data_IF_212651680124
#
_entry.id   IF_212651680124
#
_cell.length_a   1.000
_cell.length_b   1.000
_cell.length_c   1.000
_cell.angle_alpha   90.00
_cell.angle_beta   90.00
_cell.angle_gamma   90.00
#
_symmetry.space_group_name_H-M   'P 1'
#
loop_
_entity.id
_entity.type
_entity.pdbx_description
1 polymer ?
#
# COMPACT_ATOMS: atom_id res chain seq x y z
N UNK A 1 28.77 -57.78 -29.97
CA UNK A 1 27.50 -56.54 -29.85
C UNK A 1 29.14 -55.56 -29.90
N UNK A 2 29.25 -54.95 -30.99
CA UNK A 2 29.92 -53.98 -31.52
C UNK A 2 29.14 -52.71 -30.98
N UNK A 3 30.65 -51.69 -30.64
CA UNK A 3 30.66 -50.42 -30.03
C UNK A 3 29.71 -49.42 -30.91
N UNK A 4 29.63 -50.00 -31.92
CA UNK A 4 28.94 -48.84 -33.07
C UNK A 4 27.24 -49.02 -32.23
N UNK A 5 26.84 -50.12 -31.86
CA UNK A 5 25.57 -50.30 -31.55
C UNK A 5 25.40 -49.45 -30.38
N UNK A 6 26.30 -49.62 -29.23
CA UNK A 6 26.31 -49.11 -28.16
C UNK A 6 26.34 -47.26 -28.69
N UNK A 7 26.76 -46.96 -29.19
CA UNK A 7 26.36 -45.27 -29.16
C UNK A 7 25.49 -44.85 -29.88
N UNK A 8 24.60 -45.91 -30.94
CA UNK A 8 23.57 -45.61 -31.41
C UNK A 8 22.14 -45.54 -30.59
N UNK A 9 22.31 -46.72 -29.82
CA UNK A 9 21.64 -46.69 -28.07
C UNK A 9 21.47 -45.50 -27.71
N UNK A 10 22.58 -44.84 -27.22
CA UNK A 10 23.04 -44.05 -26.09
C UNK A 10 22.75 -42.69 -27.35
N UNK A 11 22.94 -42.48 -28.33
CA UNK A 11 22.41 -41.22 -29.37
C UNK A 11 20.66 -41.37 -29.06
N UNK A 12 20.31 -42.14 -29.60
CA UNK A 12 18.72 -42.02 -29.10
C UNK A 12 17.91 -41.88 -27.77
N UNK A 13 18.29 -42.92 -26.48
CA UNK A 13 18.18 -42.43 -25.62
C UNK A 13 18.44 -40.66 -25.03
N UNK A 14 19.48 -40.01 -25.39
CA UNK A 14 19.71 -38.45 -25.19
C UNK A 14 18.68 -37.78 -25.93
N UNK A 15 18.58 -38.21 -27.19
CA UNK A 15 17.34 -37.85 -28.10
C UNK A 15 15.89 -37.80 -26.88
N UNK A 16 15.56 -38.65 -26.57
CA UNK A 16 14.31 -38.66 -25.85
C UNK A 16 14.31 -38.32 -24.28
N UNK A 17 15.21 -37.59 -23.80
CA UNK A 17 15.43 -36.79 -23.03
C UNK A 17 15.15 -35.46 -23.60
N UNK A 18 14.68 -34.55 -24.38
CA UNK A 18 14.92 -33.76 -24.89
C UNK A 18 13.42 -33.21 -25.05
N UNK A 19 12.53 -34.01 -24.83
CA UNK A 19 11.05 -33.88 -24.75
C UNK A 19 10.57 -33.70 -23.54
N UNK A 20 10.88 -32.16 -23.16
CA UNK A 20 10.30 -31.59 -21.78
C UNK A 20 9.11 -31.23 -22.71
N UNK A 21 7.60 -31.89 -22.43
CA UNK A 21 6.12 -31.28 -22.42
C UNK A 21 6.21 -29.96 -21.09
N UNK A 22 6.68 -28.97 -21.28
CA UNK A 22 5.54 -27.56 -20.91
C UNK A 22 4.25 -27.60 -21.32
N UNK A 23 3.59 -28.34 -20.33
CA UNK A 23 2.11 -28.01 -19.98
C UNK A 23 2.20 -26.69 -20.23
N UNK A 24 1.59 -26.16 -20.87
CA UNK A 24 0.81 -24.62 -20.43
C UNK A 24 -0.53 -25.01 -19.80
N UNK A 25 -0.59 -24.50 -18.53
CA UNK A 25 -1.66 -24.48 -17.57
C UNK A 25 -2.78 -23.55 -18.31
N UNK A 26 -3.25 -23.30 -18.67
CA UNK A 26 -4.49 -22.49 -19.37
C UNK A 26 -5.13 -22.25 -18.43
N UNK A 27 -4.89 -21.30 -17.32
CA UNK A 27 -5.45 -20.59 -15.78
C UNK A 27 -6.72 -19.88 -17.15
N UNK A 28 -8.13 -20.22 -16.62
CA UNK A 28 -9.49 -19.96 -16.58
C UNK A 28 -9.90 -18.68 -16.45
N UNK A 29 -9.44 -17.59 -16.75
CA UNK A 29 -9.85 -16.10 -15.81
C UNK A 29 -10.87 -16.14 -16.14
N UNK A 30 -11.94 -16.31 -17.10
CA UNK A 30 -13.63 -15.84 -16.60
C UNK A 30 -14.27 -16.24 -15.56
N UNK A 31 -13.65 -16.68 -14.75
CA UNK A 31 -14.52 -17.16 -13.31
C UNK A 31 -14.63 -15.48 -12.56
N UNK A 32 -15.89 -15.17 -12.83
CA UNK A 32 -16.01 -13.97 -11.75
C UNK A 32 -16.11 -14.35 -10.55
N UNK A 33 -15.08 -14.28 -10.18
CA UNK A 33 -14.45 -14.67 -8.56
C UNK A 33 -14.70 -13.17 -7.70
N UNK A 34 -15.66 -13.12 -6.99
CA UNK A 34 -15.60 -12.22 -5.71
C UNK A 34 -15.17 -12.81 -4.49
N UNK A 35 -14.37 -12.06 -3.61
CA UNK A 35 -13.69 -12.69 -2.43
C UNK A 35 -13.97 -11.86 -1.28
N UNK A 36 -14.26 -11.93 -0.40
CA UNK A 36 -14.54 -10.88 1.00
C UNK A 36 -13.18 -10.85 1.68
N UNK A 37 -12.78 -9.91 1.32
CA UNK A 37 -11.42 -8.94 2.21
C UNK A 37 -12.19 -7.95 3.50
N UNK A 38 -11.13 -8.84 4.70
CA UNK A 38 -11.30 -7.42 5.44
C UNK A 38 -10.07 -7.36 5.71
N UNK A 39 -9.96 -6.00 6.21
CA UNK A 39 -8.11 -5.77 6.35
C UNK A 39 -8.48 -4.27 7.37
N UNK A 40 -7.77 -4.13 8.66
CA UNK A 40 -7.11 -2.77 9.56
C UNK A 40 -7.11 -3.30 10.77
N UNK A 41 -6.88 -2.52 11.53
CA UNK A 41 -6.10 -2.76 12.83
C UNK A 41 -7.20 -1.28 14.04
N UNK A 42 -7.44 -1.83 14.71
CA UNK A 42 -7.87 -1.35 16.28
C UNK A 42 -6.37 -0.63 17.06
N UNK A 43 -6.16 0.66 16.83
CA UNK A 43 -5.16 1.37 17.18
C UNK A 43 -5.39 2.54 18.35
N UNK A 44 -4.25 2.61 18.84
CA UNK A 44 -4.08 3.63 20.41
C UNK A 44 -4.11 4.85 19.72
N UNK A 45 -4.40 5.03 18.25
CA UNK A 45 -4.16 6.60 18.02
C UNK A 45 -5.59 7.01 17.69
N UNK A 46 -6.13 7.50 18.45
CA UNK A 46 -7.51 7.84 19.01
C UNK A 46 -7.75 9.55 18.30
N UNK A 47 -6.48 10.11 17.27
CA UNK A 47 -6.68 11.27 16.99
C UNK A 47 -7.25 11.01 15.63
N UNK A 48 -6.57 10.17 14.97
CA UNK A 48 -6.62 9.53 13.43
C UNK A 48 -6.44 8.28 13.03
N UNK A 49 -7.75 7.65 14.10
CA UNK A 49 -7.87 5.52 14.09
C UNK A 49 -7.68 5.18 13.12
N UNK A 50 -7.72 3.74 12.49
CA UNK A 50 -7.40 2.93 11.54
C UNK A 50 -8.57 2.71 10.47
N UNK A 51 -8.48 2.64 9.55
CA UNK A 51 -10.21 2.21 9.03
C UNK A 51 -10.23 0.52 9.06
N UNK A 52 -11.03 0.24 9.32
CA UNK A 52 -11.35 -1.54 9.31
C UNK A 52 -12.27 -1.16 7.97
N UNK A 53 -11.75 -2.00 7.00
CA UNK A 53 -12.29 -2.20 5.63
C UNK A 53 -12.92 -3.57 5.82
N UNK A 54 -14.20 -3.93 5.22
CA UNK A 54 -14.89 -4.79 4.40
C UNK A 54 -15.49 -4.47 3.44
N UNK A 55 -15.04 -5.32 2.59
CA UNK A 55 -15.23 -5.19 0.83
C UNK A 55 -15.33 -6.32 -0.01
N UNK A 56 -15.63 -6.80 -1.10
CA UNK A 56 -15.24 -7.74 -1.56
C UNK A 56 -14.53 -7.25 -3.06
N UNK A 57 -12.94 -7.86 -3.08
CA UNK A 57 -12.30 -8.30 -4.42
C UNK A 57 -12.97 -9.03 -5.17
N UNK A 58 -12.99 -8.21 -6.73
CA UNK A 58 -13.64 -8.86 -7.96
C UNK A 58 -12.66 -8.77 -8.70
N UNK A 59 -12.51 -9.92 -9.21
CA UNK A 59 -11.77 -10.54 -10.72
C UNK A 59 -12.77 -10.55 -12.02
N UNK A 60 -12.96 -9.53 -13.17
CA UNK A 60 -13.57 -9.08 -14.09
C UNK A 60 -12.18 -9.51 -15.72
N UNK A 61 -12.30 -9.99 -16.76
CA UNK A 61 -11.79 -9.63 -17.43
C UNK A 61 -9.83 -9.11 -17.28
N UNK A 62 -9.25 -9.76 -16.64
CA UNK A 62 -8.38 -9.47 -15.76
C UNK A 62 -8.03 -8.41 -15.56
N UNK A 63 -9.51 -7.68 -14.62
CA UNK A 63 -8.84 -6.28 -14.11
C UNK A 63 -9.42 -6.63 -12.48
N UNK A 64 -8.74 -6.43 -11.52
CA UNK A 64 -9.20 -6.41 -10.06
C UNK A 64 -9.75 -5.47 -10.04
N UNK A 65 -11.03 -5.07 -9.14
CA UNK A 65 -11.33 -3.81 -8.33
C UNK A 65 -11.82 -4.40 -7.13
N UNK A 66 -12.26 -3.36 -6.55
CA UNK A 66 -12.24 -3.13 -5.47
C UNK A 66 -14.33 -3.01 -4.87
N UNK A 67 -14.90 -3.66 -3.95
CA UNK A 67 -16.31 -2.99 -4.15
C UNK A 67 -16.84 -2.55 -2.56
N UNK A 68 -16.77 -1.57 -2.33
CA UNK A 68 -17.52 -1.64 -0.69
C UNK A 68 -18.91 -2.48 -0.68
N UNK A 69 -18.92 -3.02 0.89
CA UNK A 69 -20.08 -3.72 0.97
C UNK A 69 -20.86 -2.76 2.05
N UNK A 70 -22.04 -2.23 1.68
CA UNK A 70 -23.02 -1.15 2.59
C UNK A 70 -23.61 -2.09 3.11
N UNK A 71 -24.42 -1.52 3.95
CA UNK A 71 -25.06 -1.93 5.79
C UNK A 71 -24.52 -3.50 6.37
N UNK A 72 -23.02 -3.31 6.55
CA UNK A 72 -22.60 -4.29 7.17
C UNK A 72 -23.15 -3.48 8.69
N UNK A 73 -23.32 -4.89 9.41
CA UNK A 73 -23.27 -4.69 10.96
C UNK A 73 -22.02 -4.64 11.31
N UNK A 74 -20.69 -4.32 11.91
CA UNK A 74 -19.77 -4.49 12.74
C UNK A 74 -19.73 -4.10 13.88
N UNK A 75 -18.79 -4.97 15.18
CA UNK A 75 -18.55 -4.72 16.15
C UNK A 75 -17.44 -5.11 16.35
N UNK A 76 -16.18 -4.41 18.07
CA UNK A 76 -15.50 -4.87 18.88
C UNK A 76 -15.98 -6.02 19.64
N UNK A 77 -15.59 -6.92 19.31
CA UNK A 77 -15.74 -7.63 21.28
C UNK A 77 -14.84 -7.97 22.00
N UNK A 78 -14.95 -7.20 23.45
CA UNK A 78 -13.32 -7.89 24.34
C UNK A 78 -14.06 -9.19 24.89
N UNK A 79 -13.03 -9.96 24.57
CA UNK A 79 -13.24 -11.40 25.26
C UNK A 79 -13.62 -11.52 26.58
N UNK A 80 -12.61 -10.57 26.99
CA UNK A 80 -12.98 -11.43 28.54
C UNK A 80 -13.95 -10.68 29.34
N UNK A 81 -14.37 -9.19 28.93
CA UNK A 81 -15.44 -8.71 29.53
C UNK A 81 -16.98 -8.69 28.75
N UNK A 82 -16.84 -9.54 27.60
CA UNK A 82 -17.81 -9.83 26.71
C UNK A 82 -18.57 -8.50 26.21
N UNK A 83 -17.86 -7.41 26.44
CA UNK A 83 -18.58 -5.86 26.10
C UNK A 83 -18.47 -5.99 24.29
N UNK A 84 -19.08 -5.22 24.11
CA UNK A 84 -19.62 -5.42 22.32
C UNK A 84 -19.65 -3.80 22.39
N UNK A 85 -19.03 -3.16 21.34
CA UNK A 85 -19.11 -2.35 20.86
C UNK A 85 -18.93 -1.96 19.24
N UNK A 86 -20.24 -1.43 18.76
CA UNK A 86 -20.67 -1.09 17.33
C UNK A 86 -19.85 0.21 16.44
N UNK A 87 -19.55 -0.73 15.65
CA UNK A 87 -18.56 0.12 14.65
C UNK A 87 -19.30 1.33 13.98
N UNK A 88 -18.74 2.56 13.37
CA UNK A 88 -19.66 3.34 12.88
C UNK A 88 -18.78 3.37 11.26
N UNK A 89 -19.75 3.04 10.48
CA UNK A 89 -19.82 2.91 8.71
C UNK A 89 -19.61 4.17 8.25
N UNK A 90 -18.21 4.69 7.67
CA UNK A 90 -18.18 5.77 6.64
C UNK A 90 -18.81 5.73 5.34
N UNK A 91 -18.79 6.64 4.59
CA UNK A 91 -19.11 6.70 3.44
C UNK A 91 -18.42 5.63 2.12
N UNK A 92 -17.19 5.28 2.86
CA UNK A 92 -16.44 4.38 1.69
C UNK A 92 -16.74 2.93 2.18
N UNK A 93 -17.74 2.50 2.92
CA UNK A 93 -17.54 1.20 3.55
C UNK A 93 -16.12 0.88 4.34
N UNK A 94 -16.17 1.87 4.84
CA UNK A 94 -14.76 1.32 6.01
C UNK A 94 -15.81 1.96 7.35
N UNK A 95 -15.23 0.68 8.49
CA UNK A 95 -15.56 1.41 9.44
C UNK A 95 -14.44 1.55 10.76
N UNK A 96 -15.19 2.89 11.52
CA UNK A 96 -14.02 3.25 12.66
C UNK A 96 -14.77 3.27 14.51
N UNK A 97 -14.24 3.12 14.99
CA UNK A 97 -14.81 2.98 16.72
C UNK A 97 -15.33 4.24 16.57
N UNK A 98 -16.68 4.27 17.87
CA UNK A 98 -16.53 5.44 18.34
C UNK A 98 -15.36 6.16 18.54
N UNK A 99 -15.57 7.73 18.71
CA UNK A 99 -14.96 8.29 19.22
C UNK A 99 -14.15 8.38 20.77
N UNK A 100 -15.19 7.71 22.00
CA UNK A 100 -15.37 7.71 22.61
C UNK A 100 -14.41 5.88 23.34
N UNK A 101 -14.51 5.51 22.48
CA UNK A 101 -13.68 4.12 22.33
C UNK A 101 -12.24 4.11 22.76
N UNK A 102 -11.90 3.58 24.15
CA UNK A 102 -10.45 3.56 24.01
C UNK A 102 -9.78 1.73 24.63
N UNK A 103 -8.80 1.32 23.90
CA UNK A 103 -8.41 0.15 24.16
C UNK A 103 -8.25 -0.51 25.74
N UNK A 104 -8.19 -1.22 26.37
CA UNK A 104 -7.64 -1.30 27.37
C UNK A 104 -6.62 -2.51 26.74
N UNK A 105 -5.87 -2.55 27.76
CA UNK A 105 -4.39 -3.54 27.40
C UNK A 105 -4.44 -4.83 28.21
N UNK A 106 -5.03 -4.96 29.24
CA UNK A 106 -5.70 -6.57 30.03
C UNK A 106 -6.62 -7.48 28.98
N UNK A 107 -7.48 -6.61 28.13
CA UNK A 107 -8.42 -7.29 27.18
C UNK A 107 -7.39 -7.50 25.80
N UNK A 108 -8.30 -8.54 25.19
CA UNK A 108 -8.31 -8.97 23.91
C UNK A 108 -9.53 -8.65 22.80
N UNK A 109 -9.38 -8.72 21.42
CA UNK A 109 -10.22 -7.93 21.05
C UNK A 109 -10.79 -8.57 19.35
N UNK A 110 -11.88 -9.07 19.00
CA UNK A 110 -12.04 -10.04 18.47
C UNK A 110 -13.24 -8.80 17.14
N UNK A 111 -12.78 -8.50 16.09
CA UNK A 111 -13.67 -7.80 15.13
C UNK A 111 -15.29 -9.03 14.18
N UNK A 112 -16.49 -8.72 14.33
CA UNK A 112 -17.42 -9.13 14.51
C UNK A 112 -18.49 -7.94 13.40
N UNK A 113 -18.89 -9.25 12.59
CA UNK A 113 -19.90 -8.22 11.35
C UNK A 113 -20.74 -9.56 10.44
N UNK A 114 -21.88 -8.64 10.56
CA UNK A 114 -22.86 -9.21 9.91
C UNK A 114 -23.27 -9.03 8.07
N UNK A 115 -22.64 -9.37 6.96
CA UNK A 115 -23.30 -8.98 6.06
C UNK A 115 -24.87 -8.68 5.73
N UNK A 116 -25.03 -7.94 4.63
CA UNK A 116 -26.77 -7.80 4.24
C UNK A 116 -27.35 -9.18 4.32
N UNK A 117 -26.75 -10.06 3.84
CA UNK A 117 -27.32 -11.95 3.27
C UNK A 117 -27.26 -12.25 4.90
N UNK A 118 -27.09 -11.45 5.76
CA UNK A 118 -27.05 -12.75 6.89
C UNK A 118 -25.99 -13.74 7.40
N UNK A 119 -24.90 -13.58 6.65
CA UNK A 119 -23.65 -14.21 7.67
C UNK A 119 -23.13 -13.43 7.88
N UNK A 120 -22.22 -14.72 8.94
CA UNK A 120 -22.07 -13.99 10.30
C UNK A 120 -20.00 -14.06 10.29
N UNK A 121 -19.35 -13.33 10.77
CA UNK A 121 -18.09 -13.17 10.86
C UNK A 121 -17.25 -13.12 11.92
N UNK A 122 -16.40 -13.51 12.42
CA UNK A 122 -15.66 -13.28 13.54
C UNK A 122 -14.43 -13.61 12.83
N UNK A 123 -13.19 -12.68 14.06
CA UNK A 123 -12.09 -12.35 13.60
C UNK A 123 -11.27 -13.36 15.32
N UNK A 124 -9.64 -13.96 14.94
CA UNK A 124 -9.43 -14.54 16.16
C UNK A 124 -9.30 -13.41 17.12
N UNK A 125 -9.26 -13.41 18.39
CA UNK A 125 -8.97 -12.36 19.12
C UNK A 125 -7.44 -12.12 18.96
N UNK A 126 -7.71 -10.81 18.94
CA UNK A 126 -6.14 -10.00 19.18
C UNK A 126 -5.82 -9.31 20.30
N UNK A 127 -4.73 -8.40 20.65
CA UNK A 127 -4.29 -7.65 21.88
C UNK A 127 -3.27 -6.60 21.38
N UNK A 128 -3.46 -5.91 22.36
CA UNK A 128 -2.48 -4.28 21.79
C UNK A 128 -1.15 -5.01 22.59
N UNK A 129 0.35 -4.47 21.46
CA UNK A 129 1.21 -4.36 22.62
C UNK A 129 1.73 -3.22 22.42
N UNK A 130 2.97 -3.17 23.46
CA UNK A 130 3.12 -1.47 23.86
C UNK A 130 4.51 -1.73 22.41
N UNK A 131 4.35 -0.12 21.74
CA UNK A 131 5.63 -0.01 20.54
C UNK A 131 6.39 1.20 21.02
N UNK A 132 7.48 0.70 21.21
CA UNK A 132 8.79 1.41 21.52
C UNK A 132 9.06 2.97 21.27
N UNK A 133 9.31 4.34 21.13
CA UNK A 133 9.93 4.76 21.00
C UNK A 133 10.67 5.23 19.81
N UNK A 134 10.24 5.96 19.07
CA UNK A 134 10.88 6.05 17.68
C UNK A 134 12.15 7.04 18.28
N UNK A 135 13.75 6.76 18.21
CA UNK A 135 14.75 7.54 18.92
C UNK A 135 15.13 8.81 18.17
N UNK A 136 15.24 8.10 16.25
CA UNK A 136 15.68 9.02 15.26
C UNK A 136 15.37 8.64 14.06
N UNK A 137 15.56 9.14 13.26
CA UNK A 137 15.12 9.20 11.63
C UNK A 137 15.89 10.25 10.72
N UNK A 138 16.43 9.40 9.90
CA UNK A 138 17.26 10.26 9.26
C UNK A 138 17.21 9.69 7.16
N UNK A 139 17.45 10.27 6.52
CA UNK A 139 17.68 9.88 5.23
C UNK A 139 18.76 9.70 4.36
N UNK A 140 19.23 8.84 3.26
CA UNK A 140 20.00 9.05 2.52
C UNK A 140 19.52 9.19 0.87
N UNK A 141 20.73 9.86 0.33
CA UNK A 141 19.93 10.46 -1.12
C UNK A 141 20.37 9.01 -2.16
N UNK A 142 19.70 8.39 -2.23
CA UNK A 142 20.55 7.26 -3.82
C UNK A 142 20.02 7.18 -4.97
N UNK A 143 21.32 7.31 -6.09
CA UNK A 143 21.07 7.69 -7.29
C UNK A 143 19.95 6.29 -7.87
N UNK A 144 20.42 5.22 -7.89
CA UNK A 144 19.77 4.05 -7.95
C UNK A 144 19.23 3.13 -7.22
N UNK A 145 18.18 3.95 -6.32
CA UNK A 145 17.62 3.32 -4.89
C UNK A 145 16.57 2.35 -5.56
N UNK A 146 15.74 2.55 -6.10
CA UNK A 146 14.58 1.87 -6.58
C UNK A 146 14.38 1.22 -7.47
N UNK A 147 13.51 0.49 -7.85
CA UNK A 147 12.95 0.00 -9.46
C UNK A 147 12.05 0.43 -9.78
N UNK A 148 11.90 1.20 -11.10
CA UNK A 148 11.00 2.17 -11.44
C UNK A 148 9.42 1.16 -11.60
N UNK A 149 8.36 1.62 -11.58
CA UNK A 149 6.91 0.92 -10.81
C UNK A 149 6.75 -0.09 -12.33
N UNK A 150 7.37 0.13 -13.71
CA UNK A 150 7.44 -0.40 -14.70
C UNK A 150 8.26 -1.40 -14.72
N UNK A 151 9.21 -1.63 -13.82
CA UNK A 151 10.24 -2.48 -13.62
C UNK A 151 11.53 -2.29 -14.47
N UNK A 152 11.88 -1.43 -15.18
CA UNK A 152 12.54 -0.97 -16.35
C UNK A 152 14.06 -0.35 -16.04
N UNK A 153 13.74 0.50 -15.17
CA UNK A 153 15.35 1.20 -14.84
C UNK A 153 15.37 1.30 -13.40
N UNK A 154 16.12 1.36 -12.65
CA UNK A 154 16.21 2.27 -11.39
C UNK A 154 16.81 3.50 -11.03
N UNK A 155 15.58 4.13 -10.16
CA UNK A 155 15.67 5.44 -10.04
C UNK A 155 16.04 6.14 -8.70
N UNK A 156 16.37 7.20 -8.65
CA UNK A 156 16.77 8.27 -7.84
C UNK A 156 15.65 8.18 -6.83
N UNK A 157 15.76 8.12 -5.32
CA UNK A 157 15.03 8.44 -3.95
C UNK A 157 15.76 8.56 -2.92
N UNK A 158 15.53 8.71 -2.27
CA UNK A 158 15.62 9.27 -0.74
C UNK A 158 15.68 8.09 0.16
N UNK A 159 15.79 7.70 0.62
CA UNK A 159 15.84 6.41 1.75
C UNK A 159 16.08 6.62 3.28
N UNK A 160 14.92 6.53 3.81
CA UNK A 160 14.60 6.96 4.79
C UNK A 160 14.93 5.86 5.84
N UNK A 161 15.37 6.11 6.81
CA UNK A 161 16.07 5.26 8.07
C UNK A 161 15.46 5.39 9.52
N UNK A 162 15.35 4.62 10.39
CA UNK A 162 14.82 4.96 11.94
C UNK A 162 15.72 4.22 12.35
N UNK A 163 15.85 4.40 13.82
CA UNK A 163 16.68 4.22 15.11
C UNK A 163 15.05 3.70 16.05
N UNK A 164 15.31 3.14 16.65
CA UNK A 164 14.56 2.29 18.09
C UNK A 164 14.87 1.61 18.64
N UNK A 165 14.96 1.58 20.13
CA UNK A 165 14.88 0.17 21.05
C UNK A 165 14.14 -0.49 21.15
N UNK A 166 14.36 -1.73 21.09
CA UNK A 166 13.53 -3.18 21.47
C UNK A 166 13.33 -3.30 23.09
N UNK A 167 12.13 -3.67 22.85
CA UNK A 167 11.57 -4.28 24.75
C UNK A 167 12.53 -5.51 24.87
N UNK A 168 13.35 -5.53 26.34
CA UNK A 168 14.01 -6.54 26.35
C UNK A 168 13.11 -7.56 26.91
N UNK A 169 13.63 -9.14 26.63
CA UNK A 169 13.25 -10.28 27.29
C UNK A 169 11.70 -10.47 26.78
N UNK A 170 11.17 -9.84 25.56
CA UNK A 170 9.69 -9.88 24.82
C UNK A 170 9.83 -10.48 23.64
N UNK A 171 9.28 -10.78 22.89
CA UNK A 171 9.10 -11.51 21.54
C UNK A 171 8.35 -10.33 20.93
N UNK A 172 8.05 -9.45 20.22
CA UNK A 172 8.34 -8.51 19.67
C UNK A 172 8.33 -8.40 17.76
N UNK A 173 7.26 -7.94 17.70
CA UNK A 173 6.99 -8.10 16.02
C UNK A 173 6.46 -7.12 15.26
N UNK A 174 7.42 -6.10 14.41
CA UNK A 174 6.96 -4.67 14.20
C UNK A 174 6.67 -4.60 12.79
N UNK A 175 5.15 -3.66 12.39
CA UNK A 175 4.78 -3.30 11.19
C UNK A 175 5.16 -1.92 10.74
N UNK A 176 5.76 -1.09 9.90
CA UNK A 176 5.80 0.01 9.54
C UNK A 176 5.01 0.46 8.07
N UNK A 177 4.40 1.51 8.34
CA UNK A 177 3.86 2.33 6.77
C UNK A 177 4.40 3.50 7.19
N UNK A 178 4.24 4.09 5.74
CA UNK A 178 4.44 5.52 5.82
C UNK A 178 3.44 6.54 4.61
N UNK A 179 3.34 7.62 4.79
CA UNK A 179 2.45 8.62 4.23
C UNK A 179 3.87 9.57 3.80
N UNK A 180 3.79 9.97 2.22
CA UNK A 180 5.05 11.00 2.35
C UNK A 180 3.99 12.13 1.24
N UNK A 181 4.55 13.07 1.67
CA UNK A 181 3.52 14.48 0.98
C UNK A 181 4.38 15.09 0.22
N UNK A 182 4.29 15.45 -0.96
CA UNK A 182 4.89 16.52 -2.32
C UNK A 182 3.68 17.44 -2.70
N UNK A 183 4.78 18.53 -3.01
CA UNK A 183 4.39 19.63 -3.07
C UNK A 183 4.44 19.19 -4.85
N UNK A 184 3.03 19.10 -5.48
CA UNK A 184 3.14 19.20 -6.63
C UNK A 184 2.32 20.59 -7.29
N UNK A 185 3.42 20.83 -8.40
CA UNK A 185 2.87 22.00 -9.43
C UNK A 185 1.92 22.02 -10.80
N UNK A 186 1.77 20.83 -11.12
CA UNK A 186 0.58 20.79 -12.14
C UNK A 186 -0.58 19.99 -11.21
N UNK A 187 -1.72 20.78 -11.25
CA UNK A 187 -3.33 19.68 -10.75
C UNK A 187 -3.84 19.09 -11.86
N UNK A 188 -3.95 19.22 -12.88
CA UNK A 188 -4.78 18.76 -14.35
C UNK A 188 -3.46 18.27 -15.07
N UNK A 189 -4.21 16.94 -15.70
CA UNK A 189 -3.68 16.56 -17.06
C UNK A 189 -4.79 16.31 -18.02
N UNK A 190 -5.21 17.19 -19.38
CA UNK A 190 -6.06 17.38 -20.14
C UNK A 190 -5.49 16.39 -21.19
N UNK A 191 -6.45 15.28 -21.54
CA UNK A 191 -5.11 14.13 -22.80
C UNK A 191 -6.39 14.18 -24.13
N UNK A 192 -5.41 15.05 -25.26
CA UNK A 192 -6.07 15.08 -26.92
C UNK A 192 -7.34 16.60 -26.28
N UNK A 193 -7.32 17.06 -25.11
CA UNK A 193 -8.18 18.26 -24.89
C UNK A 193 -7.92 19.35 -24.44
N UNK A 194 -8.01 20.92 -24.08
CA UNK A 194 -7.76 21.72 -22.99
C UNK A 194 -9.20 21.74 -21.76
N UNK A 195 -8.35 22.44 -20.79
CA UNK A 195 -8.91 23.20 -19.44
C UNK A 195 -9.58 24.39 -20.05
N UNK A 196 -10.63 23.76 -19.10
CA UNK A 196 -12.20 24.94 -19.22
C UNK A 196 -12.24 25.52 -18.19
N UNK A 197 -11.58 26.56 -17.55
CA UNK A 197 -11.97 27.07 -16.31
C UNK A 197 -13.60 27.76 -15.99
N UNK A 198 -13.95 27.21 -16.67
CA UNK A 198 -15.64 27.54 -16.60
C UNK A 198 -16.24 26.67 -16.60
N UNK A 199 -16.24 25.10 -16.41
CA UNK A 199 -16.72 23.70 -16.52
C UNK A 199 -15.89 23.19 -15.44
N UNK A 200 -14.73 23.75 -15.16
CA UNK A 200 -13.77 23.40 -13.91
C UNK A 200 -13.34 21.41 -14.71
N UNK A 201 -12.87 21.75 -15.48
CA UNK A 201 -12.77 20.43 -16.48
C UNK A 201 -12.15 20.22 -17.62
N UNK A 202 -11.76 19.14 -18.22
CA UNK A 202 -10.94 18.89 -19.52
C UNK A 202 -12.13 19.16 -20.93
N UNK A 203 -11.93 20.35 -21.92
CA UNK A 203 -13.08 20.17 -22.53
C UNK A 203 -12.59 19.48 -23.99
N UNK A 204 -13.41 19.15 -25.11
CA UNK A 204 -14.00 18.98 -26.08
C UNK A 204 -11.90 18.71 -26.82
N UNK A 205 -12.23 17.80 -27.87
CA UNK A 205 -11.07 17.20 -28.56
C UNK A 205 -10.41 18.30 -29.41
N UNK A 206 -9.35 18.56 -29.55
CA UNK A 206 -9.00 19.81 -31.00
C UNK A 206 -9.08 19.16 -32.06
N UNK A 207 -9.27 19.38 -32.86
CA UNK A 207 -8.99 18.30 -34.74
C UNK A 207 -8.48 18.27 -35.03
N UNK A 208 -7.22 18.87 -34.73
CA UNK A 208 -5.50 18.46 -34.93
C UNK A 208 -4.31 18.08 -34.03
N UNK A 209 -4.84 17.49 -32.18
CA UNK A 209 -4.38 17.44 -31.48
C UNK A 209 -3.34 15.91 -32.28
N UNK A 210 -2.82 15.92 -33.20
CA UNK A 210 -1.79 15.17 -33.70
C UNK A 210 -0.26 14.94 -33.54
N UNK A 211 0.17 15.74 -32.26
CA UNK A 211 1.43 16.07 -32.34
C UNK A 211 1.83 16.58 -30.58
N UNK A 212 0.99 16.67 -30.05
CA UNK A 212 0.65 16.33 -28.32
C UNK A 212 -0.43 15.74 -27.69
N UNK A 213 0.05 14.53 -27.18
CA UNK A 213 -1.52 13.99 -26.58
C UNK A 213 -1.58 14.52 -25.27
N UNK A 214 -1.31 15.76 -24.51
CA UNK A 214 -1.85 15.93 -23.25
C UNK A 214 -1.16 17.27 -23.08
N UNK A 215 -1.67 18.14 -22.22
CA UNK A 215 -1.23 19.44 -21.43
C UNK A 215 -1.62 19.46 -19.86
N UNK A 216 -0.52 19.71 -19.29
CA UNK A 216 -0.55 19.96 -18.22
C UNK A 216 -0.64 21.13 -17.31
N UNK A 217 -1.63 21.18 -16.66
CA UNK A 217 -2.15 22.63 -16.08
C UNK A 217 -1.81 23.07 -14.54
N UNK A 218 -1.05 23.84 -14.59
CA UNK A 218 -0.23 24.93 -13.11
C UNK A 218 -1.71 25.12 -12.40
N UNK A 219 -1.41 24.20 -10.74
CA UNK A 219 -1.93 24.79 -9.98
C UNK A 219 -2.30 26.01 -9.54
N UNK A 220 -3.40 26.61 -9.25
CA UNK A 220 -4.10 27.88 -9.15
C UNK A 220 -4.06 28.19 -7.49
N UNK A 221 -2.90 27.09 -7.05
CA UNK A 221 -2.22 27.80 -5.36
C UNK A 221 -1.75 26.29 -5.05
N UNK A 222 -1.19 26.23 -3.52
CA UNK A 222 -0.57 25.32 -3.04
C UNK A 222 -1.45 24.11 -3.10
N UNK A 223 -0.81 22.90 -3.62
CA UNK A 223 -1.17 21.69 -3.54
C UNK A 223 -0.20 20.86 -3.27
N UNK A 224 -0.50 19.75 -2.17
CA UNK A 224 0.19 18.52 -1.62
C UNK A 224 -0.66 17.22 -2.43
N UNK A 225 0.54 16.32 -2.88
CA UNK A 225 0.48 15.18 -2.76
C UNK A 225 0.15 14.25 -2.21
N UNK A 226 -0.92 13.38 -1.81
CA UNK A 226 -0.68 12.05 -0.45
C UNK A 226 -0.65 11.02 -1.00
N UNK A 227 0.80 10.68 -0.82
CA UNK A 227 1.15 9.42 -1.12
C UNK A 227 1.77 8.13 -0.05
N UNK A 228 0.64 6.93 0.20
CA UNK A 228 0.44 6.35 1.00
C UNK A 228 1.77 5.09 0.85
N UNK A 229 2.25 4.32 1.23
CA UNK A 229 3.38 3.41 1.10
C UNK A 229 2.50 2.03 0.85
N UNK A 230 3.07 1.39 -0.46
CA UNK A 230 1.98 0.42 -0.84
C UNK A 230 2.90 -1.03 -0.80
N UNK A 231 3.74 -0.94 -0.07
CA UNK A 231 4.85 -1.97 0.24
C UNK A 231 4.43 -2.50 1.57
N UNK A 232 4.84 -3.73 2.04
CA UNK A 232 4.66 -4.19 3.36
C UNK A 232 6.17 -3.97 4.20
N UNK A 233 6.77 -3.94 5.19
CA UNK A 233 7.80 -3.62 5.99
C UNK A 233 7.32 -4.33 7.21
N UNK A 234 7.35 -5.60 7.88
CA UNK A 234 7.31 -6.19 9.02
C UNK A 234 8.87 -6.56 9.11
N UNK A 235 9.00 -6.78 10.77
CA UNK A 235 10.10 -7.00 10.89
C UNK A 235 9.90 -7.93 12.65
N UNK A 236 10.58 -9.48 12.55
CA UNK A 236 10.73 -9.89 13.97
C UNK A 236 11.91 -9.66 14.71
N UNK A 237 11.54 -9.52 16.25
CA UNK A 237 13.26 -9.02 16.80
C UNK A 237 13.93 -10.15 17.50
N UNK A 238 13.98 -11.37 16.79
CA UNK A 238 14.10 -13.09 17.24
C UNK A 238 16.09 -12.82 17.16
N UNK A 239 16.48 -11.59 16.83
CA UNK A 239 17.93 -11.53 16.70
C UNK A 239 18.56 -10.28 17.45
N UNK A 240 17.56 -9.78 18.36
CA UNK A 240 17.40 -8.34 18.15
C UNK A 240 16.73 -7.95 20.35
N UNK A 241 16.85 -8.77 20.35
CA UNK A 241 16.07 -8.99 22.17
C UNK A 241 16.64 -7.84 22.62
N UNK A 242 15.66 -6.96 22.66
CA UNK A 242 16.56 -5.32 24.07
C UNK A 242 17.39 -4.64 23.43
N UNK A 243 17.91 -4.94 22.31
CA UNK A 243 19.23 -4.04 21.42
C UNK A 243 18.85 -3.05 20.73
N UNK A 244 19.52 -1.90 20.65
CA UNK A 244 18.97 -0.77 19.63
C UNK A 244 19.00 -1.30 18.38
N UNK A 245 18.42 -1.49 17.59
CA UNK A 245 18.02 -1.37 16.38
C UNK A 245 18.47 -0.05 15.16
N UNK A 246 19.65 -0.24 14.71
CA UNK A 246 19.71 1.21 14.43
C UNK A 246 19.84 1.10 12.46
N UNK A 247 19.38 2.15 11.82
CA UNK A 247 19.47 1.84 10.52
C UNK A 247 18.24 1.43 10.15
N UNK A 248 16.88 0.94 10.39
CA UNK A 248 16.07 0.24 9.98
C UNK A 248 15.53 1.21 8.71
N UNK A 249 15.56 0.38 6.99
CA UNK A 249 15.23 0.76 6.20
C UNK A 249 13.28 0.85 6.30
N UNK A 250 12.93 2.47 6.28
CA UNK A 250 11.39 2.33 6.48
C UNK A 250 10.81 2.83 4.66
N UNK A 251 11.34 3.52 4.27
CA UNK A 251 11.04 4.00 2.62
C UNK A 251 12.03 4.38 1.74
N UNK A 252 11.50 4.30 0.50
CA UNK A 252 12.33 4.88 -0.43
C UNK A 252 11.30 5.34 -1.81
N UNK A 253 11.61 7.16 -1.21
CA UNK A 253 10.96 8.01 -1.39
C UNK A 253 11.15 8.56 -3.32
N UNK A 254 10.96 8.28 -3.97
CA UNK A 254 11.27 8.99 -5.30
C UNK A 254 12.31 9.85 -5.84
N UNK A 255 12.51 10.58 -5.86
CA UNK A 255 13.38 11.38 -6.28
C UNK A 255 12.20 12.83 -7.62
N UNK A 256 10.47 12.94 -6.91
CA UNK A 256 9.82 13.69 -8.02
C UNK A 256 10.34 14.83 -8.52
N UNK A 257 10.70 15.90 -7.79
CA UNK A 257 11.20 16.93 -7.77
C UNK A 257 12.19 17.31 -6.98
N UNK A 258 12.27 19.05 -7.02
CA UNK A 258 13.65 18.95 -5.82
C UNK A 258 13.22 19.74 -5.15
N UNK A 259 11.49 20.19 -4.64
CA UNK A 259 11.23 20.58 -3.55
C UNK A 259 11.37 19.55 -2.39
N UNK A 260 11.56 19.46 -1.24
CA UNK A 260 11.75 18.61 0.00
C UNK A 260 10.44 17.93 0.49
N UNK A 261 10.29 17.24 1.18
CA UNK A 261 8.93 16.44 1.13
C UNK A 261 8.84 15.79 2.63
N UNK A 262 7.52 16.21 2.95
CA UNK A 262 7.44 15.32 4.72
C UNK A 262 7.10 13.73 4.54
N UNK A 263 7.15 13.45 5.44
CA UNK A 263 7.33 11.83 5.61
C UNK A 263 6.62 11.48 7.27
N UNK A 264 5.24 11.01 7.18
CA UNK A 264 4.67 10.99 8.50
C UNK A 264 5.33 9.43 8.40
N UNK A 265 5.53 8.60 9.22
CA UNK A 265 5.98 7.27 9.64
C UNK A 265 5.47 6.88 10.69
N UNK A 266 4.51 5.74 10.87
CA UNK A 266 4.08 4.59 11.66
C UNK A 266 4.82 3.33 12.19
N UNK A 267 5.09 3.23 13.66
CA UNK A 267 5.64 2.40 13.70
C UNK A 267 4.58 1.35 14.63
N UNK A 268 4.36 0.15 13.97
CA UNK A 268 3.31 -0.90 15.26
C UNK A 268 3.80 -1.79 15.68
N UNK A 269 3.28 -2.32 17.07
CA UNK A 269 4.03 -3.49 17.87
C UNK A 269 2.56 -4.31 17.43
N UNK A 270 3.05 -5.29 16.71
CA UNK A 270 1.35 -6.64 15.83
C UNK A 270 1.91 -7.63 16.44
N UNK A 271 0.70 -8.21 16.71
CA UNK A 271 0.48 -10.20 17.52
C UNK A 271 1.49 -10.82 16.42
N UNK A 272 2.09 -12.05 16.78
CA UNK A 272 2.55 -12.76 16.00
C UNK A 272 2.16 -13.25 14.97
N UNK A 273 0.54 -13.42 14.87
CA UNK A 273 -0.24 -14.19 14.15
C UNK A 273 -0.22 -13.03 12.83
N UNK A 274 -0.83 -11.48 13.01
CA UNK A 274 -0.24 -10.45 12.43
C UNK A 274 1.08 -10.49 11.28
N UNK A 275 1.99 -10.67 12.07
CA UNK A 275 3.37 -10.74 11.81
C UNK A 275 3.51 -11.67 10.70
N UNK A 276 3.01 -12.86 10.87
CA UNK A 276 2.91 -14.33 9.79
C UNK A 276 2.10 -13.78 8.86
N UNK A 277 1.61 -13.22 9.04
CA UNK A 277 0.25 -12.95 8.17
C UNK A 277 0.90 -11.78 6.88
N UNK A 278 1.37 -10.66 7.44
CA UNK A 278 2.17 -9.62 6.42
C UNK A 278 3.00 -10.14 6.08
N UNK A 279 4.02 -10.94 6.90
CA UNK A 279 5.11 -11.59 6.28
C UNK A 279 4.91 -12.24 5.02
N UNK A 280 4.01 -13.32 4.73
CA UNK A 280 3.59 -14.21 3.84
C UNK A 280 2.93 -13.22 2.85
N UNK A 281 2.40 -12.17 3.22
CA UNK A 281 1.64 -11.13 2.04
C UNK A 281 3.01 -10.89 1.32
N UNK A 282 3.62 -9.97 2.32
CA UNK A 282 4.79 -9.58 1.89
C UNK A 282 6.16 -10.69 0.79
N UNK A 283 6.24 -11.85 0.74
CA UNK A 283 6.81 -12.40 0.11
C UNK A 283 6.37 -12.60 -0.92
N UNK A 284 5.03 -12.91 -0.84
CA UNK A 284 4.08 -13.11 -2.31
C UNK A 284 4.11 -11.68 -3.35
N UNK A 285 3.87 -10.85 -2.37
CA UNK A 285 3.99 -9.64 -3.14
C UNK A 285 5.01 -8.48 -3.69
N UNK A 286 5.77 -9.28 -2.77
CA UNK A 286 7.28 -8.63 -3.23
C UNK A 286 8.42 -9.52 -3.69
N UNK A 287 7.98 -10.68 -4.28
CA UNK A 287 8.94 -11.08 -4.89
C UNK A 287 9.08 -10.47 -6.17
N UNK A 288 10.24 -11.09 -6.86
CA UNK A 288 11.02 -10.78 -7.83
C UNK A 288 10.69 -11.59 -9.28
N UNK A 289 10.31 -12.95 -9.20
CA UNK A 289 9.74 -13.56 -10.34
C UNK A 289 10.76 -14.23 -10.19
N UNK A 290 11.77 -14.69 -9.54
CA UNK A 290 13.03 -15.55 -9.60
C UNK A 290 13.01 -16.54 -8.91
N UNK A 291 13.93 -17.52 -9.37
CA UNK A 291 14.47 -19.20 -8.76
C UNK A 291 14.09 -19.08 -7.70
N UNK A 292 14.75 -18.17 -6.78
CA UNK A 292 15.00 -18.16 -5.10
C UNK A 292 13.66 -17.60 -4.72
N UNK A 293 12.67 -17.22 -5.18
CA UNK A 293 11.51 -16.92 -4.96
C UNK A 293 10.16 -18.02 -3.88
N UNK A 294 9.92 -17.72 -2.96
CA UNK A 294 9.08 -18.83 -2.50
C UNK A 294 7.70 -18.65 -3.30
N UNK A 295 7.48 -20.30 -3.56
CA UNK A 295 6.33 -20.71 -4.06
C UNK A 295 4.86 -19.79 -3.50
N UNK A 296 4.16 -19.71 -4.62
CA UNK A 296 2.65 -19.15 -3.81
C UNK A 296 2.00 -20.30 -2.91
N UNK A 297 2.17 -20.06 -1.53
CA UNK A 297 0.56 -20.16 -0.41
C UNK A 297 0.00 -19.45 -0.95
N UNK A 298 -1.09 -19.90 -0.09
CA UNK A 298 -2.48 -19.53 0.55
C UNK A 298 -2.23 -18.76 1.59
N UNK A 299 -2.75 -17.52 1.45
CA UNK A 299 -2.70 -16.16 2.20
C UNK A 299 -3.96 -16.33 3.48
N UNK A 300 -3.46 -17.02 4.52
CA UNK A 300 -4.00 -17.42 5.64
C UNK A 300 -4.91 -16.46 6.79
N UNK A 301 -5.66 -15.65 6.45
CA UNK A 301 -6.26 -14.09 7.25
C UNK A 301 -6.87 -15.01 8.70
N UNK A 302 -7.17 -14.02 9.80
CA UNK A 302 -7.98 -14.46 11.11
C UNK A 302 -9.26 -14.14 10.96
N UNK A 303 -10.16 -14.03 9.98
CA UNK A 303 -11.22 -14.27 10.35
C UNK A 303 -12.09 -15.47 9.75
N UNK A 304 -12.92 -15.80 10.49
CA UNK A 304 -13.58 -17.01 10.33
C UNK A 304 -15.13 -17.09 9.86
N UNK A 305 -15.89 -17.51 8.45
CA UNK A 305 -17.02 -17.32 8.44
C UNK A 305 -17.52 -18.11 9.49
N UNK A 306 -19.04 -17.84 10.40
CA UNK A 306 -19.73 -18.84 11.48
C UNK A 306 -20.78 -19.53 10.65
N UNK A 307 -21.03 -18.57 9.77
CA UNK A 307 -22.19 -19.24 8.68
C UNK A 307 -22.07 -20.23 8.02
N UNK A 308 -20.80 -20.18 6.94
CA UNK A 308 -20.06 -21.66 6.48
C UNK A 308 -18.70 -21.36 6.58
N UNK A 309 -18.66 -22.26 7.33
CA UNK A 309 -17.03 -22.38 7.76
C UNK A 309 -16.08 -22.44 6.27
N UNK A 310 -17.15 -23.37 5.32
CA UNK A 310 -16.37 -23.44 3.97
C UNK A 310 -15.89 -22.56 3.27
N UNK A 311 -16.46 -21.31 3.11
CA UNK A 311 -16.48 -19.92 2.57
C UNK A 311 -15.14 -19.39 2.90
N UNK A 312 -14.22 -19.01 2.08
CA UNK A 312 -12.91 -18.70 2.33
C UNK A 312 -13.02 -17.11 2.24
N UNK A 313 -12.49 -16.20 3.13
CA UNK A 313 -12.41 -15.17 3.67
C UNK A 313 -10.78 -14.68 3.74
N UNK A 314 -10.07 -13.58 2.69
CA UNK A 314 -8.79 -13.03 3.11
C UNK A 314 -8.91 -11.76 4.16
N UNK A 315 -7.52 -11.46 4.61
CA UNK A 315 -7.59 -10.17 5.27
C UNK A 315 -7.61 -10.69 6.93
N UNK A 316 -7.18 -9.76 7.26
CA UNK A 316 -6.20 -9.39 8.71
C UNK A 316 -7.58 -8.37 9.62
N UNK A 317 -7.67 -8.79 10.69
CA UNK A 317 -7.81 -7.45 11.87
C UNK A 317 -6.95 -8.11 12.96
N UNK A 318 -6.10 -6.92 12.76
CA UNK A 318 -4.83 -6.50 14.16
C UNK A 318 -5.62 -5.68 15.23
N UNK A 319 -4.80 -5.32 16.38
CA UNK A 319 -4.53 -4.72 17.48
C UNK A 319 -3.63 -4.75 17.42
N UNK A 320 -3.35 -2.82 17.73
CA UNK A 320 -1.90 -2.43 18.08
C UNK A 320 -1.64 -0.95 18.36
N UNK A 321 -0.51 -0.90 18.83
CA UNK A 321 -0.02 0.60 19.34
C UNK A 321 0.67 0.86 18.39
N UNK A 322 1.03 2.40 18.39
CA UNK A 322 1.19 3.04 17.35
C UNK A 322 2.46 4.67 17.40
N UNK A 323 3.86 4.04 17.24
CA UNK A 323 4.37 5.55 17.42
C UNK A 323 3.96 5.95 15.47
N UNK A 324 4.36 7.52 15.90
CA UNK A 324 4.01 8.01 15.05
C UNK A 324 4.96 9.37 15.09
N UNK A 325 6.62 9.57 13.70
CA UNK A 325 7.26 10.63 14.03
C UNK A 325 6.92 11.37 12.27
N UNK A 326 6.93 12.24 12.04
CA UNK A 326 6.83 13.54 11.01
C UNK A 326 8.67 13.63 10.85
N UNK A 327 8.71 13.33 9.53
CA UNK A 327 10.45 13.63 8.99
C UNK A 327 10.35 14.11 7.91
N UNK A 328 11.21 15.53 7.95
CA UNK A 328 11.57 16.54 6.68
C UNK A 328 12.50 16.14 5.99
N UNK A 329 12.35 15.29 4.60
CA UNK A 329 13.67 15.35 3.44
C UNK A 329 13.74 16.08 2.96
N UNK A 330 15.06 17.19 3.48
CA UNK A 330 15.61 18.22 2.72
C UNK A 330 16.46 17.51 1.32
N UNK A 331 16.22 18.27 -0.10
CA UNK A 331 16.91 18.09 -0.93
C UNK A 331 17.61 18.86 -1.70
N UNK A 332 18.26 19.83 -0.86
CA UNK A 332 19.03 20.82 -1.10
C UNK A 332 19.87 20.08 -1.53
N UNK A 333 20.70 20.49 -2.27
CA UNK A 333 22.26 20.17 -2.98
C UNK A 333 22.02 18.68 -3.47
N UNK A 334 20.83 18.29 -3.46
CA UNK A 334 20.86 17.27 -4.27
C UNK A 334 20.55 16.65 -5.93
N UNK A 335 21.72 16.23 -6.89
CA UNK A 335 21.45 16.06 -7.80
C UNK A 335 20.93 14.72 -8.72
N UNK A 336 19.60 14.87 -9.52
CA UNK A 336 19.28 13.35 -9.46
C UNK A 336 18.41 13.85 -10.87
N UNK A 337 18.01 12.16 -11.45
CA UNK A 337 16.63 12.81 -12.41
C UNK A 337 15.39 12.58 -11.64
N UNK A 338 14.50 13.70 -11.86
CA UNK A 338 13.45 13.10 -11.36
C UNK A 338 12.38 12.18 -12.36
N UNK A 339 11.89 11.62 -11.16
CA UNK A 339 10.61 10.36 -11.64
C UNK A 339 9.35 11.24 -10.99
N UNK A 340 8.64 11.88 -11.91
CA UNK A 340 7.74 12.63 -11.75
C UNK A 340 6.41 12.10 -11.59
N UNK A 341 5.62 12.70 -10.61
CA UNK A 341 4.76 12.30 -10.12
C UNK A 341 3.10 11.68 -11.22
N UNK A 342 3.36 13.18 -12.55
CA UNK A 342 2.58 12.91 -13.24
C UNK A 342 2.67 11.49 -14.44
N UNK A 343 3.79 11.07 -13.69
CA UNK A 343 4.28 9.72 -14.57
C UNK A 343 5.46 10.11 -16.13
N UNK A 344 5.42 10.91 -16.47
CA UNK A 344 5.92 11.69 -17.73
C UNK A 344 6.56 13.83 -17.25
N UNK A 345 7.24 14.02 -17.95
CA UNK A 345 8.01 15.23 -17.80
C UNK A 345 6.73 15.97 -18.50
N UNK A 346 6.58 17.08 -17.52
CA UNK A 346 5.21 18.19 -17.67
C UNK A 346 5.46 18.70 -18.84
N UNK A 347 4.31 19.23 -19.41
CA UNK A 347 4.20 19.63 -21.09
C UNK A 347 2.97 20.32 -20.84
N UNK A 348 3.08 21.81 -20.45
CA UNK A 348 2.28 22.82 -20.57
C UNK A 348 1.65 23.32 -22.05
N UNK A 349 0.69 23.91 -21.95
CA UNK A 349 -0.18 24.36 -22.75
C UNK A 349 0.80 25.80 -23.38
N UNK A 350 0.75 25.91 -24.50
CA UNK A 350 1.50 27.30 -25.13
C UNK A 350 0.47 28.53 -24.93
N UNK A 351 1.08 29.61 -24.75
CA UNK A 351 0.21 30.42 -24.46
C UNK A 351 -0.61 30.85 -25.79
N UNK A 352 -1.74 31.77 -25.55
CA UNK A 352 -2.70 31.04 -27.18
C UNK A 352 -2.71 33.01 -27.16
N UNK A 353 -3.10 33.22 -28.64
CA UNK A 353 -3.01 35.32 -29.07
C UNK A 353 -3.97 35.89 -28.09
N UNK A 354 -4.54 35.24 -27.87
CA UNK A 354 -6.05 35.76 -26.83
C UNK A 354 -5.95 36.02 -25.78
N UNK A 355 -4.88 34.71 -25.06
CA UNK A 355 -4.69 34.83 -23.58
C UNK A 355 -2.99 34.67 -23.29
N UNK A 356 -2.58 35.37 -22.40
CA UNK A 356 -1.16 35.48 -22.46
C UNK A 356 -0.48 34.69 -21.38
N UNK A 357 -1.40 33.69 -20.93
CA UNK A 357 -0.93 32.30 -20.04
C UNK A 357 -2.06 31.37 -19.81
N UNK A 358 -2.11 29.94 -20.16
CA UNK A 358 -2.85 28.96 -19.75
C UNK A 358 -3.57 29.04 -19.00
N UNK A 359 -4.41 28.19 -18.69
CA UNK A 359 -5.54 28.52 -17.29
C UNK A 359 -4.64 28.13 -16.57
N UNK A 360 -4.94 28.60 -14.69
CA UNK A 360 -4.69 27.60 -14.10
C UNK A 360 -6.12 26.73 -13.19
N UNK A 361 -5.55 25.22 -12.54
CA UNK A 361 -6.34 24.33 -12.36
C UNK A 361 -6.57 24.41 -10.71
N UNK A 362 -7.26 24.49 -9.99
CA UNK A 362 -7.95 24.44 -8.40
C UNK A 362 -7.34 23.48 -7.75
N UNK A 363 -6.75 22.96 -6.65
CA UNK A 363 -6.27 22.18 -5.99
C UNK A 363 -7.42 21.55 -4.98
N UNK A 364 -8.82 20.17 -5.70
CA UNK A 364 -9.67 19.55 -5.20
C UNK A 364 -8.84 19.07 -4.07
N UNK A 365 -9.46 18.65 -2.75
CA UNK A 365 -8.83 17.97 -1.77
C UNK A 365 -9.84 16.34 -1.82
N UNK A 366 -8.46 15.61 -1.64
CA UNK A 366 -9.00 14.19 -2.08
C UNK A 366 -8.19 13.18 -1.31
N UNK A 367 -8.67 12.11 -1.47
CA UNK A 367 -7.53 11.12 -0.28
C UNK A 367 -6.36 11.66 -0.85
N UNK A 368 -5.78 12.03 -2.22
CA UNK A 368 -4.28 11.58 -2.29
C UNK A 368 -3.97 13.03 -3.15
N UNK A 369 -4.85 14.09 -2.50
CA UNK A 369 -3.95 15.69 -2.34
C UNK A 369 -5.15 16.31 -1.37
N UNK A 370 -4.41 17.35 -0.94
CA UNK A 370 -4.97 18.42 -0.31
C UNK A 370 -4.28 19.75 -0.94
N UNK A 371 -4.84 20.87 -0.77
CA UNK A 371 -4.97 22.17 -0.91
C UNK A 371 -4.32 23.02 0.29
N UNK A 372 -4.00 22.35 1.75
CA UNK A 372 -3.71 22.21 2.97
C UNK A 372 -1.92 22.36 3.16
N UNK A 373 -1.77 23.24 3.46
CA UNK A 373 -0.03 22.64 4.13
C UNK A 373 0.19 21.75 4.86
N UNK A 374 0.51 20.67 4.87
CA UNK A 374 0.90 19.70 5.96
C UNK A 374 1.49 20.00 7.26
N UNK A 375 1.15 19.51 8.53
CA UNK A 375 1.71 20.09 9.67
C UNK A 375 3.16 19.55 9.44
N UNK A 376 4.19 20.71 9.86
CA UNK A 376 5.78 19.86 9.86
C UNK A 376 6.34 20.37 8.43
N UNK A 377 5.71 20.71 7.45
CA UNK A 377 6.32 20.95 6.00
C UNK A 377 7.03 22.19 5.87
N UNK A 378 8.50 22.03 6.06
CA UNK A 378 9.38 23.37 5.61
C UNK A 378 9.10 24.22 4.78
#
# INVERSE_FOLDING_TARGET
MTIKHLRTYSAIIFLISMVSCIDTYDIDFNQKNSVLVVQGFLTDDYTNPDTIKIQYSNFNDGNTFVSPISSVKASIVSTKSGKEVSLVEQKTGGFLPPRDFRIDASEKYSLRFTLPDGQQFESSPEQIYTTPPILNVYNKFILNSKLSDDGKKFISANEVYLDFKDTPKQKDYYLWRYTHYEKIVHCSTCYASQYDPKTLGCTIRLPNFNRTPYYDYQCAGECYAIIKNNKINVMSDVVSDGEVIAGRLIAKIPYHFMYGCLVEIQQMSISPQSYAFHRNLELQTQSTGGLADTPAAAIVGNINNLTNPASKVVGFFGVASIQKKRYWVDRKGVNGIYDYILGHTPFEEPPSMDTSRPPMTSCVKSEIRTPFKPQGWQ
#
